data_IF_765865979465
#
_entry.id   IF_765865979465
#
_cell.length_a   1.000
_cell.length_b   1.000
_cell.length_c   1.000
_cell.angle_alpha   90.00
_cell.angle_beta   90.00
_cell.angle_gamma   90.00
#
_symmetry.space_group_name_H-M   'P 1'
#
loop_
_entity.id
_entity.type
_entity.pdbx_description
1 polymer ?
#
# COMPACT_ATOMS: atom_id res chain seq x y z
N UNK A 1 15.07 10.34 19.09
CA UNK A 1 15.58 8.88 19.35
C UNK A 1 14.80 7.89 20.14
N UNK A 2 14.30 8.23 21.17
CA UNK A 2 14.44 7.19 21.93
C UNK A 2 13.17 6.68 22.23
N UNK A 3 12.12 7.18 21.72
CA UNK A 3 10.69 6.75 20.97
C UNK A 3 10.20 5.65 19.47
N UNK A 4 11.54 6.15 18.97
CA UNK A 4 11.68 5.19 17.92
C UNK A 4 12.45 3.79 18.21
N UNK A 5 13.32 4.18 18.74
CA UNK A 5 14.29 2.86 19.70
C UNK A 5 13.73 1.75 20.13
N UNK A 6 12.42 2.27 20.77
CA UNK A 6 11.51 1.67 21.63
C UNK A 6 10.64 1.05 20.38
N UNK A 7 10.18 1.61 20.03
CA UNK A 7 9.02 0.90 18.54
C UNK A 7 10.03 -0.33 18.08
N UNK A 8 11.29 -0.44 17.38
CA UNK A 8 11.90 -0.80 16.90
C UNK A 8 12.22 -1.79 17.77
N UNK A 9 12.39 -2.18 19.18
CA UNK A 9 12.90 -3.00 19.98
C UNK A 9 11.61 -3.99 20.39
N UNK A 10 10.19 -3.01 20.16
CA UNK A 10 9.10 -3.68 20.53
C UNK A 10 8.64 -4.33 18.90
N UNK A 11 9.36 -4.34 17.96
CA UNK A 11 9.10 -5.01 16.70
C UNK A 11 9.98 -6.16 16.44
N UNK A 12 11.31 -6.20 16.76
CA UNK A 12 12.18 -7.03 16.87
C UNK A 12 11.40 -8.63 18.17
N UNK A 13 11.10 -7.73 19.02
CA UNK A 13 9.99 -8.89 20.11
C UNK A 13 8.88 -9.39 19.46
N UNK A 14 8.11 -8.98 18.60
CA UNK A 14 6.68 -9.33 18.26
C UNK A 14 7.25 -10.42 16.86
N UNK A 15 8.23 -10.07 16.40
CA UNK A 15 9.11 -11.05 15.19
C UNK A 15 9.62 -12.19 15.66
N UNK A 16 10.22 -12.17 16.55
CA UNK A 16 10.80 -13.10 17.50
C UNK A 16 9.43 -14.27 17.83
N UNK A 17 8.60 -13.56 18.77
CA UNK A 17 7.37 -14.32 18.72
C UNK A 17 6.85 -14.57 17.84
N UNK A 18 6.85 -14.61 16.71
CA UNK A 18 5.96 -14.59 15.35
C UNK A 18 6.43 -16.02 14.65
N UNK A 19 8.39 -15.95 14.93
CA UNK A 19 9.11 -17.04 14.58
C UNK A 19 8.96 -18.43 15.40
N UNK A 20 8.36 -18.05 16.56
CA UNK A 20 8.36 -18.95 17.38
C UNK A 20 6.84 -20.08 17.08
N UNK A 21 5.87 -19.17 16.80
CA UNK A 21 4.51 -19.53 16.29
C UNK A 21 4.58 -20.33 15.27
N UNK A 22 5.26 -19.87 13.91
CA UNK A 22 6.00 -19.96 12.33
C UNK A 22 6.48 -21.66 12.53
N UNK A 23 7.14 -21.91 13.89
CA UNK A 23 8.25 -23.46 13.75
C UNK A 23 7.46 -24.37 12.97
N UNK A 24 6.07 -24.30 13.60
CA UNK A 24 5.38 -25.61 13.36
C UNK A 24 4.50 -25.66 11.92
N UNK A 25 4.55 -24.65 11.12
CA UNK A 25 4.12 -24.18 9.72
C UNK A 25 4.93 -24.65 8.75
N UNK A 26 4.51 -25.49 7.99
CA UNK A 26 4.83 -25.15 6.50
C UNK A 26 4.06 -24.32 5.34
N UNK A 27 4.50 -22.97 5.97
CA UNK A 27 4.13 -22.19 4.84
C UNK A 27 5.29 -20.83 4.14
N UNK A 28 5.80 -21.24 3.16
CA UNK A 28 7.43 -20.19 2.79
C UNK A 28 7.09 -18.77 2.33
N UNK A 29 5.01 -18.52 2.09
CA UNK A 29 4.80 -17.21 1.93
C UNK A 29 5.09 -16.26 2.87
N UNK A 30 4.66 -17.04 4.63
CA UNK A 30 4.72 -16.59 5.89
C UNK A 30 6.12 -16.35 6.56
N UNK A 31 6.78 -17.27 6.50
CA UNK A 31 8.25 -17.27 6.50
C UNK A 31 8.88 -16.24 5.68
N UNK A 32 8.83 -16.51 4.70
CA UNK A 32 9.23 -15.06 3.76
C UNK A 32 8.64 -13.47 4.21
N UNK A 33 7.00 -13.43 4.21
CA UNK A 33 7.24 -12.12 4.90
C UNK A 33 8.00 -12.14 6.67
N UNK A 34 7.87 -13.21 7.47
CA UNK A 34 8.82 -12.63 8.49
C UNK A 34 10.25 -12.37 8.51
N UNK A 35 10.80 -12.41 7.53
CA UNK A 35 12.15 -12.26 7.47
C UNK A 35 12.59 -11.02 6.67
N UNK A 36 11.63 -10.51 5.80
CA UNK A 36 11.54 -9.70 5.14
C UNK A 36 11.25 -8.26 6.59
N UNK A 37 10.77 -8.81 7.25
CA UNK A 37 10.15 -8.09 8.39
C UNK A 37 11.20 -7.39 9.03
N UNK A 38 12.12 -8.56 9.56
CA UNK A 38 13.17 -8.52 10.28
C UNK A 38 13.92 -7.85 9.42
N UNK A 39 14.59 -8.33 7.94
CA UNK A 39 15.50 -7.19 7.29
C UNK A 39 15.13 -5.16 7.69
N UNK A 40 13.60 -5.70 7.11
CA UNK A 40 13.38 -4.22 7.53
C UNK A 40 13.77 -3.47 8.81
N UNK A 41 13.60 -4.63 9.86
CA UNK A 41 13.49 -3.69 11.28
C UNK A 41 15.17 -3.55 11.62
N UNK A 42 16.31 -4.18 10.84
CA UNK A 42 17.41 -4.27 11.20
C UNK A 42 17.79 -3.17 10.27
N UNK A 43 17.56 -3.02 9.03
CA UNK A 43 17.59 -1.51 7.85
C UNK A 43 17.36 -0.30 9.23
N UNK A 44 16.27 -0.67 9.51
CA UNK A 44 15.75 0.53 10.25
C UNK A 44 17.09 1.00 12.05
N UNK A 45 17.37 0.03 11.97
CA UNK A 45 18.46 0.05 13.77
C UNK A 45 19.89 0.52 12.51
N UNK A 46 20.11 0.04 11.58
CA UNK A 46 21.27 0.85 10.97
C UNK A 46 21.14 2.37 10.54
N UNK A 47 20.17 2.85 10.46
CA UNK A 47 19.45 3.64 10.10
C UNK A 47 18.95 4.98 11.21
N UNK A 48 19.76 4.26 12.63
CA UNK A 48 20.22 4.79 13.95
C UNK A 48 21.17 4.92 14.31
N UNK A 49 21.64 4.14 13.79
CA UNK A 49 23.34 3.89 14.52
C UNK A 49 24.54 5.29 13.59
N UNK A 50 24.47 5.95 14.37
CA UNK A 50 25.85 7.04 13.90
C UNK A 50 26.64 6.52 12.74
N UNK A 51 26.76 7.39 11.73
CA UNK A 51 28.52 6.81 10.58
C UNK A 51 29.78 7.49 11.17
N UNK A 52 29.84 6.75 12.33
CA UNK A 52 30.82 7.19 12.99
C UNK A 52 32.30 6.05 13.35
N UNK A 53 33.52 5.85 13.59
CA UNK A 53 34.50 5.08 13.83
C UNK A 53 33.80 4.08 15.29
N UNK A 54 33.34 4.87 16.15
CA UNK A 54 32.93 4.53 17.40
C UNK A 54 31.98 3.32 17.25
N UNK A 55 30.91 3.69 15.93
CA UNK A 55 29.52 2.99 15.93
C UNK A 55 29.58 1.86 14.79
N UNK A 56 31.06 2.10 13.80
CA UNK A 56 31.27 1.23 13.07
C UNK A 56 31.26 -0.40 12.99
N UNK A 57 31.39 -0.56 13.91
CA UNK A 57 31.33 -2.14 14.37
C UNK A 57 29.41 -2.38 14.59
N UNK A 58 29.05 -1.78 14.95
CA UNK A 58 27.27 -1.79 15.15
C UNK A 58 26.76 -1.73 14.42
N UNK A 59 26.88 -0.49 13.48
CA UNK A 59 26.61 0.06 12.36
C UNK A 59 26.63 -1.72 11.17
N UNK A 60 28.34 -2.08 11.21
CA UNK A 60 27.84 -3.10 10.07
C UNK A 60 27.88 -4.84 10.67
N UNK A 61 27.51 -4.59 11.96
CA UNK A 61 26.56 -5.74 12.29
C UNK A 61 24.90 -5.70 11.98
N UNK A 62 24.63 -4.23 11.99
CA UNK A 62 23.21 -4.26 11.76
C UNK A 62 22.72 -4.19 10.51
N UNK A 63 23.69 -4.06 9.17
CA UNK A 63 23.49 -4.13 7.67
C UNK A 63 24.24 -5.51 7.58
N UNK A 64 24.53 -6.25 7.93
CA UNK A 64 24.99 -7.93 7.68
C UNK A 64 23.52 -8.46 8.45
N UNK A 65 23.08 -8.48 9.24
CA UNK A 65 21.61 -8.45 9.84
C UNK A 65 20.85 -8.50 8.64
N UNK A 66 20.65 -7.46 8.06
CA UNK A 66 19.40 -6.71 6.98
C UNK A 66 20.06 -7.50 6.22
N UNK A 67 20.84 -7.76 5.81
CA UNK A 67 21.26 -8.13 4.52
C UNK A 67 20.93 -9.98 4.18
N UNK A 68 21.25 -10.53 5.39
CA UNK A 68 21.12 -12.20 5.88
C UNK A 68 19.70 -12.68 5.89
N UNK A 69 18.64 -11.46 6.75
CA UNK A 69 17.18 -11.75 6.60
C UNK A 69 16.39 -11.33 5.18
N UNK A 70 16.96 -10.33 4.47
CA UNK A 70 16.44 -10.58 2.96
C UNK A 70 16.74 -11.37 2.12
N UNK A 71 18.20 -11.93 2.21
CA UNK A 71 18.65 -13.39 1.51
C UNK A 71 17.87 -14.95 1.83
N UNK A 72 17.56 -14.93 3.41
CA UNK A 72 16.74 -15.77 3.86
C UNK A 72 15.41 -15.36 3.57
N UNK A 73 14.87 -14.13 3.29
CA UNK A 73 13.30 -14.30 2.95
C UNK A 73 13.30 -14.59 1.17
N UNK A 74 14.08 -14.17 0.35
CA UNK A 74 14.12 -14.51 -0.90
C UNK A 74 14.36 -16.07 -1.16
N UNK A 75 14.87 -16.63 -0.22
CA UNK A 75 15.06 -18.43 -0.26
C UNK A 75 13.73 -18.57 -0.17
N UNK A 76 12.62 -18.29 1.15
CA UNK A 76 11.83 -18.45 0.94
C UNK A 76 10.74 -18.03 0.03
N UNK A 77 10.67 -17.61 -0.44
CA UNK A 77 10.04 -16.34 -1.73
C UNK A 77 10.19 -17.75 -2.60
N UNK A 78 11.29 -18.42 -2.82
CA UNK A 78 11.35 -19.47 -3.93
C UNK A 78 10.68 -20.95 -4.01
N UNK A 79 10.63 -20.62 -2.56
CA UNK A 79 10.08 -22.10 -2.57
C UNK A 79 8.60 -22.17 -2.14
N UNK A 80 7.81 -20.62 -2.25
CA UNK A 80 6.58 -20.46 -2.48
C UNK A 80 5.89 -21.32 -3.92
N UNK A 81 4.94 -22.06 -3.92
CA UNK A 81 4.89 -22.75 -5.42
C UNK A 81 3.65 -22.32 -5.81
N UNK A 82 3.09 -20.63 -5.67
CA UNK A 82 2.01 -19.71 -6.38
C UNK A 82 3.10 -18.71 -6.65
N UNK A 83 2.81 -18.63 -8.46
CA UNK A 83 4.15 -17.74 -9.03
C UNK A 83 3.43 -16.05 -8.58
N UNK A 84 2.42 -16.02 -8.24
CA UNK A 84 2.18 -14.18 -7.81
C UNK A 84 2.24 -13.80 -6.82
N UNK A 85 2.56 -14.69 -5.85
CA UNK A 85 3.05 -14.76 -4.39
C UNK A 85 4.68 -14.49 -4.55
N UNK A 86 5.11 -15.26 -5.30
CA UNK A 86 6.64 -15.07 -5.57
C UNK A 86 7.25 -13.56 -6.28
N UNK A 87 6.43 -13.29 -7.00
CA UNK A 87 6.42 -11.81 -8.11
C UNK A 87 6.24 -10.70 -6.69
N UNK A 88 5.33 -10.90 -5.88
CA UNK A 88 5.54 -9.88 -5.07
C UNK A 88 6.26 -9.88 -3.79
N UNK A 89 6.50 -10.74 -3.69
CA UNK A 89 7.32 -11.15 -2.65
C UNK A 89 9.31 -10.36 -2.61
N UNK A 90 9.45 -11.47 -3.44
CA UNK A 90 10.58 -11.58 -4.40
C UNK A 90 10.94 -9.64 -5.09
N UNK A 91 10.19 -9.33 -5.54
CA UNK A 91 9.96 -7.89 -5.91
C UNK A 91 10.41 -6.57 -4.70
N UNK A 92 9.69 -6.96 -3.35
CA UNK A 92 10.50 -6.46 -2.17
C UNK A 92 11.37 -7.16 -1.47
N UNK A 93 11.85 -8.40 -1.57
CA UNK A 93 12.75 -8.96 -0.50
C UNK A 93 14.48 -8.51 -1.64
N UNK A 94 14.15 -8.21 -2.74
CA UNK A 94 14.94 -7.97 -3.79
C UNK A 94 15.70 -6.07 -3.59
N UNK A 95 14.84 -5.39 -3.51
CA UNK A 95 14.37 -3.93 -3.49
C UNK A 95 15.19 -3.87 -2.23
N UNK A 96 14.87 -4.46 -0.68
CA UNK A 96 15.32 -4.29 0.22
C UNK A 96 16.56 -4.66 0.30
N UNK A 97 17.41 -5.85 -0.21
CA UNK A 97 18.71 -5.87 -0.42
C UNK A 97 19.60 -5.50 -0.81
N UNK A 98 18.85 -4.61 -2.10
CA UNK A 98 19.66 -3.50 -2.78
C UNK A 98 19.80 -2.15 -2.01
N UNK A 99 18.75 -1.68 -1.58
CA UNK A 99 18.98 -0.80 -0.33
C UNK A 99 19.57 -0.73 0.98
N UNK A 100 20.21 -1.40 1.25
CA UNK A 100 21.51 -2.08 2.41
C UNK A 100 22.35 -2.14 1.72
N UNK A 101 22.49 -2.72 0.33
CA UNK A 101 24.21 -2.56 0.19
C UNK A 101 24.43 -1.18 -0.58
N UNK A 102 23.59 -0.47 -0.74
CA UNK A 102 23.65 0.83 -1.40
C UNK A 102 24.03 1.92 -0.58
N UNK A 103 23.38 1.94 0.88
CA UNK A 103 23.32 2.39 1.94
C UNK A 103 22.90 4.18 1.28
N UNK A 104 21.42 4.15 1.56
CA UNK A 104 21.11 5.64 0.59
C UNK A 104 19.66 5.26 1.40
N UNK A 105 19.44 4.81 2.29
CA UNK A 105 17.98 5.08 3.30
C UNK A 105 17.76 6.37 3.65
N UNK A 106 18.42 7.02 3.70
CA UNK A 106 18.65 8.43 4.40
C UNK A 106 18.86 9.52 3.14
N UNK A 107 18.33 10.84 3.04
CA UNK A 107 19.14 11.80 2.69
C UNK A 107 20.46 12.05 3.81
N UNK A 108 20.60 11.65 4.95
CA UNK A 108 22.10 11.87 5.39
C UNK A 108 22.83 10.78 5.10
N UNK A 109 22.63 9.85 4.89
CA UNK A 109 23.15 8.92 4.66
C UNK A 109 23.54 8.78 3.01
N UNK A 110 22.97 9.68 2.15
CA UNK A 110 23.70 9.96 0.64
C UNK A 110 24.69 11.36 1.19
N UNK A 111 24.18 12.36 1.67
CA UNK A 111 25.30 13.33 1.64
C UNK A 111 26.73 13.16 2.53
N UNK A 112 26.99 12.08 3.17
CA UNK A 112 28.17 11.55 3.88
C UNK A 112 29.14 11.13 3.06
N UNK A 113 28.75 10.94 1.48
CA UNK A 113 29.97 10.37 0.30
C UNK A 113 30.63 9.54 0.57
N UNK A 114 30.21 8.39 1.07
CA UNK A 114 30.55 7.28 2.00
C UNK A 114 30.85 5.99 0.54
N UNK A 115 32.43 6.18 0.89
CA UNK A 115 32.99 4.84 -0.32
C UNK A 115 32.20 3.37 -0.19
N UNK A 116 31.49 2.62 -1.01
CA UNK A 116 30.59 1.71 -0.97
C UNK A 116 32.07 0.59 -1.82
N UNK A 117 31.78 -0.70 -1.24
CA UNK A 117 32.65 -1.54 -1.36
C UNK A 117 31.90 -1.53 -2.88
N UNK A 118 32.99 -1.70 -4.48
CA UNK A 118 32.08 -2.00 -5.61
C UNK A 118 31.83 -3.12 -5.82
N UNK A 119 32.15 -4.20 -4.91
CA UNK A 119 30.98 -5.90 -4.63
C UNK A 119 29.88 -5.51 -4.49
N UNK A 120 29.74 -4.49 -3.22
CA UNK A 120 28.26 -4.25 -2.58
C UNK A 120 27.53 -3.52 -4.10
N UNK A 121 27.93 -2.51 -4.51
CA UNK A 121 26.88 -1.75 -5.88
C UNK A 121 26.91 -2.83 -6.87
N UNK A 122 27.88 -3.83 -7.24
CA UNK A 122 27.90 -4.83 -8.23
C UNK A 122 26.55 -6.01 -7.20
N UNK A 123 26.35 -6.39 -6.45
CA UNK A 123 25.60 -7.62 -5.80
C UNK A 123 23.90 -6.60 -5.84
N UNK A 124 24.14 -5.46 -5.42
CA UNK A 124 23.29 -4.16 -5.55
C UNK A 124 22.18 -4.07 -6.74
N UNK A 125 23.07 -3.99 -8.18
CA UNK A 125 22.85 -3.59 -9.23
C UNK A 125 22.37 -5.33 -9.90
N UNK A 126 22.61 -6.51 -9.13
CA UNK A 126 22.41 -7.97 -9.61
C UNK A 126 20.85 -7.99 -9.05
N UNK A 127 20.42 -7.44 -7.69
CA UNK A 127 19.04 -7.55 -7.36
C UNK A 127 18.29 -6.63 -8.46
N UNK A 128 18.72 -5.16 -8.47
CA UNK A 128 17.89 -4.63 -9.04
C UNK A 128 17.62 -5.17 -10.55
N UNK A 129 18.57 -5.67 -11.44
CA UNK A 129 18.52 -6.25 -12.63
C UNK A 129 17.52 -6.91 -12.62
N UNK A 130 17.16 -8.34 -11.56
CA UNK A 130 16.18 -9.71 -10.97
C UNK A 130 14.57 -8.91 -11.40
N UNK A 131 14.76 -7.51 -10.23
CA UNK A 131 13.09 -7.24 -10.54
C UNK A 131 12.69 -6.38 -12.10
N UNK A 132 14.27 -6.09 -12.64
CA UNK A 132 13.61 -5.34 -13.78
C UNK A 132 13.20 -6.31 -14.99
N UNK A 133 14.20 -7.47 -15.02
CA UNK A 133 14.04 -8.16 -16.23
C UNK A 133 12.94 -9.50 -15.87
N UNK A 134 13.16 -10.16 -14.68
CA UNK A 134 12.35 -11.37 -14.33
C UNK A 134 10.87 -10.86 -13.95
N UNK A 135 10.23 -9.64 -13.46
CA UNK A 135 9.50 -9.01 -12.95
C UNK A 135 8.83 -7.86 -14.17
N UNK A 136 9.38 -7.49 -14.57
CA UNK A 136 9.52 -6.24 -15.25
C UNK A 136 7.96 -5.45 -15.61
N UNK A 137 6.86 -6.41 -16.10
CA UNK A 137 6.10 -6.10 -16.81
C UNK A 137 4.78 -6.30 -15.67
N UNK A 138 4.84 -7.67 -15.02
CA UNK A 138 3.80 -8.05 -13.84
C UNK A 138 4.12 -6.72 -12.35
N UNK A 139 5.20 -5.64 -12.26
CA UNK A 139 5.48 -5.03 -11.20
C UNK A 139 4.19 -3.73 -11.36
N UNK A 140 3.86 -3.78 -10.05
CA UNK A 140 2.83 -2.72 -9.43
C UNK A 140 3.47 -1.35 -9.92
N UNK A 141 2.69 -0.41 -9.87
CA UNK A 141 3.48 0.76 -10.16
C UNK A 141 4.05 1.39 -8.68
N UNK A 142 3.83 1.09 -7.85
CA UNK A 142 4.55 1.73 -6.52
C UNK A 142 5.73 0.81 -6.56
N UNK A 143 5.93 -0.53 -6.78
CA UNK A 143 7.15 -1.26 -7.21
C UNK A 143 8.03 -0.40 -8.01
N UNK A 144 7.62 -0.08 -9.11
CA UNK A 144 8.16 0.61 -10.03
C UNK A 144 8.85 1.51 -9.97
N UNK A 145 7.97 2.67 -8.92
CA UNK A 145 8.54 3.95 -8.16
C UNK A 145 9.48 3.16 -7.45
N UNK A 146 9.49 2.57 -7.05
CA UNK A 146 10.74 1.89 -5.62
C UNK A 146 11.83 1.72 -6.04
N UNK A 147 11.68 0.63 -7.56
CA UNK A 147 12.71 0.02 -8.34
C UNK A 147 13.25 1.63 -9.04
N UNK A 148 12.88 2.25 -9.52
CA UNK A 148 14.09 3.70 -10.36
C UNK A 148 14.12 4.76 -9.08
N UNK A 149 13.71 4.41 -7.68
CA UNK A 149 14.19 5.24 -6.48
C UNK A 149 15.24 4.60 -6.19
N UNK A 150 15.44 3.36 -6.09
CA UNK A 150 16.69 2.13 -5.56
C UNK A 150 17.93 2.29 -6.84
N UNK A 151 17.53 2.83 -7.89
CA UNK A 151 18.81 2.37 -9.17
C UNK A 151 19.18 3.62 -9.63
N UNK A 152 18.31 4.97 -8.78
CA UNK A 152 18.83 6.12 -8.94
C UNK A 152 20.33 5.96 -7.94
N UNK A 153 19.88 5.85 -6.74
CA UNK A 153 21.09 5.29 -5.48
C UNK A 153 22.19 4.25 -6.60
N UNK A 154 21.93 3.24 -7.29
CA UNK A 154 22.91 2.88 -7.71
C UNK A 154 23.47 3.66 -8.45
N UNK A 155 23.02 4.00 -9.58
CA UNK A 155 23.74 5.45 -10.51
C UNK A 155 24.91 6.59 -9.59
N UNK A 156 24.14 6.86 -8.54
CA UNK A 156 24.78 7.83 -7.83
C UNK A 156 26.31 7.10 -6.89
N UNK A 157 25.95 6.16 -6.31
CA UNK A 157 27.22 5.32 -6.20
C UNK A 157 28.20 4.74 -7.30
N UNK A 158 27.93 4.95 -8.33
CA UNK A 158 28.64 4.29 -9.57
C UNK A 158 29.43 6.15 -10.42
N UNK A 159 28.70 6.87 -9.43
CA UNK A 159 29.16 8.73 -10.01
C UNK A 159 28.72 8.94 -11.95
N UNK A 160 27.53 8.36 -11.95
CA UNK A 160 26.69 8.63 -12.89
C UNK A 160 25.04 9.75 -12.80
N UNK A 161 25.94 10.95 -11.94
CA UNK A 161 24.91 11.62 -11.65
C UNK A 161 23.89 11.98 -12.18
N UNK A 162 23.89 12.62 -13.35
CA UNK A 162 22.81 12.77 -14.51
C UNK A 162 21.80 11.63 -14.96
N UNK A 163 22.31 10.58 -14.49
CA UNK A 163 21.65 9.70 -15.14
C UNK A 163 20.93 9.17 -13.70
N UNK A 164 21.05 9.28 -12.63
CA UNK A 164 20.81 9.35 -11.53
C UNK A 164 19.52 10.38 -11.13
N UNK A 165 19.73 11.45 -11.61
CA UNK A 165 18.67 12.54 -11.03
C UNK A 165 17.42 12.31 -12.32
N UNK A 166 17.62 11.88 -13.55
CA UNK A 166 16.84 11.29 -14.26
C UNK A 166 16.03 10.50 -13.89
N UNK A 167 16.61 9.56 -13.47
CA UNK A 167 16.09 7.93 -12.76
C UNK A 167 15.25 7.92 -11.58
N UNK A 168 15.69 9.29 -10.98
CA UNK A 168 15.04 9.65 -9.80
C UNK A 168 13.56 10.43 -9.85
N UNK A 169 13.80 11.12 -11.19
CA UNK A 169 12.80 12.21 -11.65
C UNK A 169 11.52 11.53 -12.26
N UNK A 170 11.80 9.83 -12.90
CA UNK A 170 10.99 9.18 -13.65
C UNK A 170 10.35 8.30 -12.26
N UNK A 171 10.73 8.14 -11.16
CA UNK A 171 10.21 7.69 -10.09
C UNK A 171 8.96 9.13 -9.34
N UNK A 172 9.60 10.27 -9.22
CA UNK A 172 9.05 11.40 -9.02
C UNK A 172 7.74 11.49 -9.99
N UNK A 173 7.70 11.31 -11.32
CA UNK A 173 6.70 11.55 -11.96
C UNK A 173 5.59 10.23 -11.60
N UNK A 174 6.29 8.88 -11.53
CA UNK A 174 5.15 7.82 -11.23
C UNK A 174 4.44 7.96 -10.03
N UNK A 175 5.12 8.83 -9.04
CA UNK A 175 4.19 9.18 -7.47
C UNK A 175 3.98 10.37 -7.64
N UNK A 176 3.80 11.41 -8.45
CA UNK A 176 2.99 12.63 -8.84
C UNK A 176 1.49 11.78 -9.50
N UNK A 177 1.66 11.18 -10.97
CA UNK A 177 0.48 11.01 -11.49
C UNK A 177 -0.40 9.57 -10.75
N UNK A 178 0.71 8.82 -10.20
CA UNK A 178 -0.18 7.89 -9.41
C UNK A 178 -0.70 8.15 -7.83
N UNK A 179 -0.33 9.57 -7.30
CA UNK A 179 -1.16 9.87 -5.93
C UNK A 179 0.01 9.11 -4.41
N UNK A 180 1.68 8.86 -5.08
CA UNK A 180 1.90 8.47 -3.76
C UNK A 180 2.65 9.47 -3.08
N UNK A 181 2.13 9.84 -2.04
CA UNK A 181 1.87 11.16 -1.32
C UNK A 181 3.62 11.35 -0.23
N UNK A 182 4.01 10.22 0.03
CA UNK A 182 4.45 9.95 1.28
C UNK A 182 5.84 9.60 0.68
N UNK A 183 6.15 9.63 -0.95
CA UNK A 183 7.52 9.32 -1.48
C UNK A 183 7.75 10.71 -2.14
N UNK A 184 6.92 11.94 -2.53
CA UNK A 184 7.24 12.71 -2.90
C UNK A 184 8.17 13.83 -2.37
N UNK A 185 8.48 14.34 -1.19
CA UNK A 185 9.26 14.46 -0.72
C UNK A 185 10.56 14.27 -0.51
N UNK A 186 10.86 13.10 -0.47
CA UNK A 186 12.01 12.34 -0.44
C UNK A 186 12.32 12.25 -1.88
N UNK A 187 11.95 12.18 -2.59
CA UNK A 187 12.71 11.84 -4.05
C UNK A 187 13.04 13.35 -4.40
N UNK A 188 11.82 14.42 -4.64
CA UNK A 188 12.29 15.97 -4.58
C UNK A 188 13.37 16.19 -3.51
N UNK A 189 13.52 16.06 -2.91
CA UNK A 189 15.12 15.98 -1.57
C UNK A 189 16.44 15.39 -2.46
N UNK A 190 15.91 13.96 -3.01
CA UNK A 190 16.97 13.14 -4.07
C UNK A 190 17.15 14.35 -5.03
N UNK A 191 16.59 13.95 -6.27
CA UNK A 191 16.49 15.07 -7.25
C UNK A 191 17.31 16.48 -6.79
N UNK A 192 17.41 17.25 -5.69
CA UNK A 192 17.71 18.58 -5.36
C UNK A 192 19.60 18.13 -5.23
N UNK A 193 19.26 17.15 -4.28
CA UNK A 193 20.62 16.62 -3.80
C UNK A 193 21.82 16.42 -5.16
N UNK A 194 20.82 15.25 -6.22
CA UNK A 194 21.41 15.15 -6.84
C UNK A 194 21.90 15.98 -8.23
N UNK A 195 21.35 17.34 -8.46
CA UNK A 195 21.27 18.31 -9.12
C UNK A 195 22.48 19.26 -8.23
N UNK A 196 22.41 19.38 -7.06
CA UNK A 196 23.82 20.15 -7.14
C UNK A 196 25.47 19.77 -6.96
N UNK A 197 25.07 18.22 -6.77
CA UNK A 197 26.30 17.35 -7.14
C UNK A 197 26.86 17.28 -8.37
N UNK A 198 25.57 17.27 -9.54
CA UNK A 198 26.07 17.50 -10.85
C UNK A 198 26.67 19.09 -11.08
N UNK A 199 25.83 19.82 -10.50
CA UNK A 199 26.51 21.20 -11.27
C UNK A 199 27.84 21.67 -10.36
N UNK A 200 28.27 20.98 -8.62
CA UNK A 200 29.33 21.32 -8.39
C UNK A 200 30.87 20.44 -9.07
N UNK A 201 30.37 19.50 -9.74
CA UNK A 201 31.49 18.76 -10.53
C UNK A 201 31.50 19.08 -12.07
N UNK A 202 30.71 19.93 -12.61
CA UNK A 202 30.77 21.10 -13.69
C UNK A 202 31.63 22.13 -13.47
N UNK A 203 31.16 22.89 -12.29
CA UNK A 203 31.83 23.90 -11.70
C UNK A 203 33.53 23.50 -11.43
N UNK A 204 33.60 21.86 -11.06
CA UNK A 204 35.71 21.34 -10.78
C UNK A 204 36.19 21.62 -12.55
N UNK A 205 35.08 20.96 -13.18
CA UNK A 205 35.37 20.61 -14.42
C UNK A 205 36.39 22.19 -14.93
N UNK A 206 35.23 23.17 -15.15
CA UNK A 206 35.12 24.39 -15.59
C UNK A 206 36.34 25.31 -15.02
N UNK A 207 37.02 24.81 -13.37
CA UNK A 207 37.47 25.63 -12.84
C UNK A 207 39.50 25.24 -13.60
N UNK A 208 39.16 24.02 -13.75
CA UNK A 208 40.59 23.49 -14.21
C UNK A 208 41.10 24.15 -16.12
N UNK A 209 39.82 24.64 -16.78
CA UNK A 209 39.33 24.89 -17.97
C UNK A 209 39.47 26.29 -18.34
N UNK A 210 39.37 27.28 -16.72
CA UNK A 210 39.05 28.80 -16.73
C UNK A 210 40.61 29.37 -16.77
N UNK A 211 41.53 29.15 -17.15
CA UNK A 211 42.35 30.46 -17.56
C UNK A 211 42.22 30.54 -19.17
N UNK A 212 40.37 31.27 -19.34
CA UNK A 212 40.36 32.23 -20.34
C UNK A 212 39.12 33.27 -20.03
N UNK A 213 39.40 33.99 -19.74
CA UNK A 213 38.76 35.25 -19.98
C UNK A 213 36.73 35.56 -19.89
N UNK A 214 36.96 36.44 -19.14
CA UNK A 214 35.33 37.40 -19.34
C UNK A 214 34.41 37.40 -19.74
N UNK A 215 33.60 37.76 -19.00
CA UNK A 215 32.73 39.26 -19.09
C UNK A 215 31.68 39.20 -18.54
N UNK A 216 30.95 39.50 -17.48
CA UNK A 216 29.72 40.64 -17.21
C UNK A 216 28.18 40.40 -17.72
N UNK A 217 27.41 40.12 -17.14
CA UNK A 217 26.65 41.28 -16.20
C UNK A 217 25.18 41.10 -16.15
N UNK A 218 25.30 41.33 -14.68
CA UNK A 218 23.91 41.61 -13.76
C UNK A 218 22.55 41.52 -14.34
N UNK A 219 21.73 41.62 -13.26
CA UNK A 219 20.55 42.20 -13.07
C UNK A 219 18.91 41.73 -13.31
N UNK A 220 18.34 40.62 -12.65
CA UNK A 220 16.85 41.53 -11.89
C UNK A 220 15.59 41.86 -12.60
N UNK A 221 14.84 40.90 -12.24
CA UNK A 221 13.49 41.61 -11.74
C UNK A 221 12.30 40.97 -11.53
N UNK A 222 11.44 40.89 -10.63
CA UNK A 222 10.22 40.26 -10.09
C UNK A 222 9.25 41.23 -11.17
N UNK A 223 8.05 40.39 -10.95
CA UNK A 223 6.74 41.12 -10.64
C UNK A 223 5.59 39.91 -10.68
N UNK A 224 4.62 39.59 -9.76
CA UNK A 224 3.77 40.02 -9.44
C UNK A 224 2.27 39.41 -10.33
N UNK A 225 1.52 38.84 -9.52
CA UNK A 225 0.10 38.02 -9.88
C UNK A 225 -0.79 37.08 -8.89
N UNK A 226 -1.43 38.32 -8.05
CA UNK A 226 -2.43 37.54 -7.34
C UNK A 226 -3.47 36.75 -7.86
N UNK A 227 -3.84 35.48 -7.65
CA UNK A 227 -5.66 35.51 -7.92
C UNK A 227 -6.38 34.54 -6.47
N UNK A 228 -7.33 35.00 -5.54
CA UNK A 228 -7.83 34.47 -4.46
C UNK A 228 -8.63 32.83 -4.86
N UNK A 229 -7.80 31.98 -4.56
CA UNK A 229 -8.96 31.04 -4.42
C UNK A 229 -9.09 29.97 -3.25
N UNK A 230 -9.92 29.54 -2.60
CA UNK A 230 -10.15 28.97 -1.16
C UNK A 230 -9.03 27.83 -0.93
N UNK A 231 -8.65 28.46 0.28
CA UNK A 231 -7.64 27.48 1.03
C UNK A 231 -8.04 25.83 1.07
N UNK A 232 -7.66 24.96 0.41
CA UNK A 232 -7.64 23.38 0.81
C UNK A 232 -7.59 23.30 1.75
N UNK A 233 -8.44 22.41 2.69
CA UNK A 233 -8.96 21.77 3.88
C UNK A 233 -7.35 20.88 4.03
N UNK A 234 -6.40 21.04 5.10
CA UNK A 234 -5.26 20.26 5.57
C UNK A 234 -4.98 18.87 5.05
N UNK A 235 -4.08 18.97 4.11
CA UNK A 235 -4.01 17.76 3.41
C UNK A 235 -3.05 16.31 4.49
N UNK A 236 -3.06 16.28 5.55
CA UNK A 236 -2.93 15.60 6.74
C UNK A 236 -4.41 14.88 6.92
N UNK A 237 -5.18 15.76 7.00
CA UNK A 237 -6.33 15.31 7.44
C UNK A 237 -7.07 14.27 6.29
N UNK A 238 -7.05 15.11 5.04
CA UNK A 238 -7.13 14.28 4.15
C UNK A 238 -6.76 13.14 4.07
N UNK A 239 -5.63 12.75 4.29
CA UNK A 239 -4.85 11.27 4.11
C UNK A 239 -5.20 10.18 5.72
N UNK A 240 -5.32 11.18 7.00
CA UNK A 240 -5.82 10.28 8.14
C UNK A 240 -7.03 9.61 7.85
N UNK A 241 -7.90 10.74 7.13
CA UNK A 241 -9.63 10.22 6.92
C UNK A 241 -9.11 9.21 5.39
N UNK A 242 -8.93 8.91 4.71
CA UNK A 242 -8.45 8.31 4.11
C UNK A 242 -8.33 6.90 4.70
N UNK A 243 -6.98 6.84 5.19
CA UNK A 243 -6.86 5.62 6.09
C UNK A 243 -7.94 5.15 7.30
N UNK A 244 -8.39 5.92 7.55
CA UNK A 244 -9.73 5.74 8.71
C UNK A 244 -10.54 5.41 8.30
N UNK A 245 -10.67 5.80 6.67
CA UNK A 245 -11.88 5.00 6.11
C UNK A 245 -11.86 4.07 5.46
N UNK A 246 -10.40 3.50 5.13
CA UNK A 246 -10.05 2.07 4.36
C UNK A 246 -9.87 0.81 5.87
N UNK A 247 -9.62 1.48 7.01
CA UNK A 247 -9.60 0.73 8.17
C UNK A 247 -11.40 0.15 8.86
N UNK A 248 -12.01 1.33 8.99
CA UNK A 248 -13.42 0.92 9.27
C UNK A 248 -14.23 0.11 7.76
N UNK A 249 -13.85 0.03 7.21
CA UNK A 249 -14.47 -0.43 5.77
C UNK A 249 -14.27 -2.16 5.89
N UNK A 250 -12.30 -2.42 6.03
CA UNK A 250 -12.08 -3.59 6.28
C UNK A 250 -12.63 -4.18 7.28
N UNK A 251 -12.32 -3.79 8.46
CA UNK A 251 -13.42 -3.94 9.68
C UNK A 251 -14.59 -4.44 9.50
N UNK A 252 -15.79 -3.40 9.09
CA UNK A 252 -16.35 -4.17 8.55
C UNK A 252 -17.22 -5.33 7.70
N UNK A 253 -15.92 -5.30 6.28
CA UNK A 253 -15.88 -6.60 5.81
C UNK A 253 -15.84 -7.72 5.97
N UNK A 254 -14.62 -7.58 7.09
CA UNK A 254 -14.17 -8.90 8.13
C UNK A 254 -15.26 -9.62 8.56
N UNK A 255 -16.26 -8.74 9.43
CA UNK A 255 -16.95 -9.05 10.39
C UNK A 255 -17.99 -9.58 9.95
N UNK A 256 -18.62 -8.72 8.41
CA UNK A 256 -19.20 -9.42 8.29
C UNK A 256 -19.36 -10.80 7.02
N UNK A 257 -18.67 -10.99 6.85
CA UNK A 257 -17.92 -12.44 5.83
C UNK A 257 -19.18 -12.54 4.41
N UNK A 258 -18.61 -11.43 3.55
CA UNK A 258 -19.22 -11.35 2.48
C UNK A 258 -18.35 -11.06 1.46
N UNK A 259 -17.40 -11.79 0.93
CA UNK A 259 -16.42 -10.93 0.50
C UNK A 259 -16.60 -11.60 -1.16
N UNK A 260 -17.55 -12.40 -1.23
CA UNK A 260 -17.68 -13.52 -2.58
C UNK A 260 -18.87 -14.04 -2.10
N UNK A 261 -19.58 -13.94 -3.85
CA UNK A 261 -21.21 -14.81 -3.70
C UNK A 261 -20.63 -16.08 -3.29
N UNK A 262 -19.35 -16.88 -3.08
CA UNK A 262 -19.11 -18.18 -2.40
C UNK A 262 -19.63 -17.94 -0.75
N UNK A 263 -18.86 -17.25 -0.16
CA UNK A 263 -18.73 -16.87 1.25
C UNK A 263 -20.67 -16.23 2.00
N UNK A 264 -20.77 -15.57 0.57
CA UNK A 264 -22.63 -15.04 1.02
C UNK A 264 -23.58 -17.04 1.10
N UNK A 265 -23.31 -17.77 0.43
CA UNK A 265 -23.82 -18.83 0.05
C UNK A 265 -23.70 -20.00 1.09
N UNK A 266 -22.64 -19.95 1.79
CA UNK A 266 -21.85 -20.62 2.63
C UNK A 266 -23.11 -20.39 4.07
N UNK A 267 -24.08 -19.58 3.97
CA UNK A 267 -25.13 -19.26 5.21
C UNK A 267 -24.58 -19.69 6.77
N UNK A 268 -23.20 -18.79 6.89
CA UNK A 268 -22.76 -19.25 8.02
C UNK A 268 -23.57 -18.19 9.57
N UNK A 269 -24.11 -18.44 10.02
CA UNK A 269 -24.24 -17.95 11.08
C UNK A 269 -23.33 -17.02 12.00
N UNK A 270 -23.55 -15.77 11.63
CA UNK A 270 -22.48 -14.62 12.24
C UNK A 270 -23.14 -14.43 13.37
N UNK A 271 -22.31 -14.35 14.54
CA UNK A 271 -22.73 -13.35 15.78
C UNK A 271 -23.29 -12.48 15.56
N UNK A 272 -24.45 -11.68 16.14
CA UNK A 272 -25.83 -10.45 15.89
C UNK A 272 -24.98 -9.29 16.55
N UNK A 273 -23.29 -9.51 17.43
CA UNK A 273 -22.51 -8.52 18.24
C UNK A 273 -21.54 -7.95 16.94
N UNK A 274 -21.20 -9.22 15.98
CA UNK A 274 -20.38 -8.46 14.90
C UNK A 274 -20.90 -7.79 13.71
N UNK A 275 -22.26 -7.80 13.29
CA UNK A 275 -23.26 -7.44 12.47
C UNK A 275 -23.32 -5.92 13.28
N UNK A 276 -23.81 -5.98 14.64
CA UNK A 276 -24.04 -4.05 15.30
C UNK A 276 -22.75 -3.77 14.77
N UNK A 277 -21.54 -4.38 15.70
CA UNK A 277 -19.90 -3.68 15.28
C UNK A 277 -19.52 -3.10 13.51
N UNK A 278 -19.81 -4.16 12.62
CA UNK A 278 -19.84 -3.89 11.41
C UNK A 278 -20.75 -2.36 11.27
N UNK A 279 -21.50 -2.65 11.57
CA UNK A 279 -22.87 -1.51 11.33
C UNK A 279 -22.24 0.07 11.92
N UNK A 280 -21.56 -0.10 13.55
CA UNK A 280 -21.18 1.08 13.63
C UNK A 280 -20.19 1.86 13.17
N UNK A 281 -18.91 0.95 12.56
CA UNK A 281 -18.20 1.32 11.95
C UNK A 281 -18.21 2.04 10.39
N UNK A 282 -19.51 1.30 9.80
CA UNK A 282 -20.01 1.65 8.67
C UNK A 282 -20.85 3.50 8.76
N UNK A 283 -21.52 3.39 9.82
CA UNK A 283 -22.03 4.95 10.79
C UNK A 283 -20.45 5.62 10.82
N UNK A 284 -19.14 4.93 11.22
CA UNK A 284 -18.58 6.18 11.40
C UNK A 284 -18.05 6.63 10.45
N UNK A 285 -17.77 5.78 9.09
CA UNK A 285 -17.49 6.15 8.13
C UNK A 285 -18.79 7.31 7.06
N UNK A 286 -20.24 6.97 7.23
CA UNK A 286 -20.65 7.85 6.96
C UNK A 286 -20.64 9.41 7.51
N UNK A 287 -21.11 8.95 8.53
CA UNK A 287 -21.43 9.98 9.54
C UNK A 287 -20.31 10.84 9.58
N UNK A 288 -19.34 10.40 9.89
CA UNK A 288 -17.52 11.54 10.51
C UNK A 288 -16.94 11.63 9.49
N UNK A 289 -17.10 11.23 7.94
CA UNK A 289 -16.29 10.99 6.67
C UNK A 289 -16.50 11.29 6.06
N UNK A 290 -18.00 11.39 5.62
CA UNK A 290 -18.35 11.10 4.17
C UNK A 290 -18.44 12.47 3.58
N UNK A 291 -18.32 13.21 3.68
CA UNK A 291 -18.36 14.94 3.24
C UNK A 291 -16.81 14.79 2.24
N UNK A 292 -15.89 14.02 2.58
CA UNK A 292 -14.54 13.72 2.08
C UNK A 292 -14.31 12.68 1.60
N UNK A 293 -15.29 11.72 1.51
CA UNK A 293 -14.59 10.02 0.89
C UNK A 293 -14.76 10.17 -0.50
N UNK A 294 -13.73 10.02 -1.15
CA UNK A 294 -14.17 10.01 -2.86
C UNK A 294 -14.56 8.70 -3.40
N UNK A 295 -15.53 9.51 -4.76
CA UNK A 295 -16.67 8.49 -5.00
C UNK A 295 -16.12 7.28 -5.23
N UNK A 296 -15.41 6.34 -5.62
CA UNK A 296 -15.00 5.00 -5.30
C UNK A 296 -15.20 4.46 -4.04
N UNK A 297 -14.72 5.20 -3.23
CA UNK A 297 -14.75 4.55 -1.61
C UNK A 297 -16.31 4.86 -1.20
N UNK A 298 -17.24 5.44 -2.05
CA UNK A 298 -18.36 5.72 -1.34
C UNK A 298 -19.03 4.24 -2.49
N UNK A 299 -18.58 3.89 -3.21
CA UNK A 299 -19.12 2.24 -4.10
C UNK A 299 -18.83 1.47 -2.72
N UNK A 300 -17.89 1.47 -2.75
CA UNK A 300 -17.01 0.26 -1.87
C UNK A 300 -17.91 0.63 -0.45
N UNK A 301 -18.39 1.91 -0.01
CA UNK A 301 -19.24 1.87 1.66
C UNK A 301 -20.91 1.50 1.37
N UNK A 302 -21.09 1.90 -0.40
CA UNK A 302 -22.84 0.79 -0.41
C UNK A 302 -22.86 -0.35 -0.65
N UNK A 303 -21.01 -1.21 -1.45
CA UNK A 303 -21.33 -2.43 -1.07
C UNK A 303 -21.02 -3.13 0.07
N UNK A 304 -20.40 -2.81 1.08
CA UNK A 304 -20.73 -2.90 2.53
C UNK A 304 -21.75 -3.09 3.17
N UNK A 305 -22.54 -2.10 2.75
CA UNK A 305 -23.78 -1.71 3.63
C UNK A 305 -24.89 -2.50 3.21
N UNK A 306 -25.00 -3.00 1.80
CA UNK A 306 -25.66 -3.91 1.35
C UNK A 306 -25.63 -5.43 2.01
N UNK A 307 -24.13 -5.47 2.11
CA UNK A 307 -23.75 -6.54 2.68
C UNK A 307 -24.19 -7.22 4.49
N UNK A 308 -24.12 -5.81 5.14
CA UNK A 308 -24.88 -5.39 6.39
C UNK A 308 -26.66 -5.81 6.17
N UNK A 309 -27.09 -5.32 5.22
CA UNK A 309 -28.61 -5.31 5.19
C UNK A 309 -28.60 -6.52 4.88
N UNK A 310 -28.11 -7.45 4.17
CA UNK A 310 -28.17 -9.18 3.52
C UNK A 310 -28.03 -9.67 4.91
N UNK A 311 -26.93 -9.60 6.19
CA UNK A 311 -26.71 -10.28 7.14
C UNK A 311 -27.93 -10.30 8.71
N UNK A 312 -28.74 -8.93 8.42
CA UNK A 312 -29.68 -8.33 9.01
C UNK A 312 -31.06 -9.16 8.51
N UNK A 313 -31.26 -9.47 7.67
CA UNK A 313 -32.30 -10.05 6.76
C UNK A 313 -33.43 -9.48 5.87
N UNK A 314 -32.80 -8.30 5.67
CA UNK A 314 -32.97 -6.79 4.82
C UNK A 314 -32.70 -6.82 3.40
N UNK A 315 -33.40 -8.22 2.97
CA UNK A 315 -32.96 -7.98 1.84
C UNK A 315 -33.28 -7.15 0.38
N UNK A 316 -34.62 -6.58 0.60
CA UNK A 316 -35.02 -5.62 -0.69
C UNK A 316 -33.88 -4.30 -0.58
N UNK A 317 -33.87 -3.78 0.94
CA UNK A 317 -32.65 -2.40 1.17
C UNK A 317 -31.49 -2.85 0.58
N UNK A 318 -31.23 -4.34 0.82
CA UNK A 318 -29.82 -4.71 0.32
C UNK A 318 -29.67 -4.21 -0.84
N UNK A 319 -30.36 -4.74 -1.47
CA UNK A 319 -30.37 -4.70 -3.13
C UNK A 319 -30.64 -3.03 -3.66
N UNK A 320 -31.27 -2.48 -2.95
CA UNK A 320 -31.25 -1.16 -3.71
C UNK A 320 -29.80 -0.71 -3.02
N UNK A 321 -29.29 -0.71 -2.02
CA UNK A 321 -28.39 0.26 -1.66
C UNK A 321 -27.23 -0.54 -2.70
N UNK A 322 -27.29 -1.89 -3.13
CA UNK A 322 -26.13 -2.64 -4.28
C UNK A 322 -26.59 -1.97 -5.66
N UNK A 323 -27.52 -1.81 -5.61
CA UNK A 323 -28.18 -0.76 -7.13
C UNK A 323 -27.50 0.94 -7.73
N UNK A 324 -27.62 1.39 -5.81
CA UNK A 324 -27.46 2.98 -5.71
C UNK A 324 -25.56 2.63 -6.13
N UNK A 325 -24.89 1.73 -5.58
CA UNK A 325 -23.80 1.55 -5.20
C UNK A 325 -22.90 1.56 -7.09
N UNK A 326 -24.14 0.46 -8.08
CA UNK A 326 -23.70 0.40 -9.33
C UNK A 326 -24.02 1.34 -10.48
N UNK A 327 -25.10 2.46 -9.90
CA UNK A 327 -25.23 3.48 -10.26
C UNK A 327 -24.13 4.58 -10.66
N UNK A 328 -23.96 4.78 -9.07
CA UNK A 328 -22.36 5.08 -8.71
C UNK A 328 -21.44 4.78 -9.75
N UNK A 329 -20.84 3.34 -9.61
CA UNK A 329 -19.73 2.96 -10.73
C UNK A 329 -20.37 3.11 -11.92
N UNK A 330 -20.92 3.17 -12.28
CA UNK A 330 -21.51 3.07 -13.61
C UNK A 330 -21.43 4.43 -14.74
N UNK A 331 -21.59 5.72 -13.66
CA UNK A 331 -21.79 6.72 -14.01
C UNK A 331 -20.36 7.15 -13.94
N UNK A 332 -19.65 6.78 -13.24
CA UNK A 332 -18.12 6.98 -13.11
C UNK A 332 -16.91 6.00 -13.42
N UNK A 333 -17.64 5.19 -14.35
CA UNK A 333 -16.63 4.67 -15.41
C UNK A 333 -15.76 3.67 -14.22
N UNK A 334 -16.27 3.15 -13.35
CA UNK A 334 -15.63 2.56 -12.22
C UNK A 334 -15.60 0.10 -12.87
N UNK A 335 -14.94 0.24 -14.12
CA UNK A 335 -15.52 -0.55 -14.81
C UNK A 335 -15.32 -2.05 -13.77
N UNK A 336 -14.34 -2.31 -12.89
CA UNK A 336 -13.98 -3.23 -12.18
C UNK A 336 -14.85 -3.61 -11.07
N UNK A 337 -15.64 -2.48 -10.46
CA UNK A 337 -16.63 -2.80 -10.05
C UNK A 337 -18.19 -3.32 -10.24
N UNK A 338 -18.27 -3.26 -11.80
CA UNK A 338 -19.85 -3.37 -12.23
C UNK A 338 -20.02 -5.20 -12.06
N UNK A 339 -19.14 -6.01 -12.69
CA UNK A 339 -19.70 -7.45 -12.25
C UNK A 339 -19.41 -7.66 -11.00
N UNK A 340 -18.92 -7.28 -10.48
CA UNK A 340 -18.98 -7.57 -8.66
C UNK A 340 -19.92 -7.32 -8.30
N UNK A 341 -20.80 -6.20 -8.52
CA UNK A 341 -21.69 -5.44 -8.35
C UNK A 341 -23.10 -6.16 -8.82
N UNK A 342 -23.09 -6.56 -10.10
CA UNK A 342 -24.23 -7.23 -10.78
C UNK A 342 -24.34 -8.59 -10.11
N UNK A 343 -23.53 -9.21 -9.67
CA UNK A 343 -23.13 -10.89 -9.13
C UNK A 343 -23.70 -10.46 -7.71
N UNK A 344 -23.83 -9.68 -7.31
CA UNK A 344 -24.82 -9.33 -5.82
C UNK A 344 -25.72 -8.76 -5.75
N UNK A 345 -26.57 -8.07 -6.66
CA UNK A 345 -27.75 -7.87 -7.54
C UNK A 345 -28.14 -9.18 -7.87
N UNK A 346 -28.18 -9.90 -8.61
CA UNK A 346 -28.45 -11.43 -9.11
C UNK A 346 -28.91 -12.04 -7.94
N UNK A 347 -28.01 -11.92 -6.88
CA UNK A 347 -27.56 -12.98 -5.57
C UNK A 347 -29.26 -12.62 -4.79
N UNK A 348 -28.91 -10.92 -4.64
CA UNK A 348 -30.33 -10.44 -3.80
C UNK A 348 -31.84 -10.61 -4.12
N UNK A 349 -31.36 -10.69 -5.57
CA UNK A 349 -32.86 -10.94 -6.33
C UNK A 349 -33.42 -12.17 -6.08
N UNK A 350 -32.87 -13.11 -5.77
CA UNK A 350 -32.59 -14.61 -6.06
C UNK A 350 -33.31 -14.92 -4.53
N UNK A 351 -32.93 -14.21 -3.56
CA UNK A 351 -33.07 -14.28 -1.90
C UNK A 351 -34.64 -13.33 -1.94
N UNK A 352 -34.90 -12.68 -2.34
CA UNK A 352 -36.30 -11.45 -2.10
C UNK A 352 -37.27 -12.48 -2.98
N UNK A 353 -37.33 -13.09 -3.96
CA UNK A 353 -38.25 -13.70 -4.71
C UNK A 353 -38.35 -14.99 -4.21
N UNK A 354 -37.62 -16.15 -3.30
CA UNK A 354 -37.35 -16.68 -2.36
C UNK A 354 -38.24 -16.44 -1.33
N UNK A 355 -38.38 -15.37 -0.84
CA UNK A 355 -38.67 -14.91 0.60
C UNK A 355 -40.28 -14.57 0.04
N UNK A 356 -40.33 -14.02 -0.96
CA UNK A 356 -41.69 -13.91 -1.92
C UNK A 356 -42.76 -14.83 -1.77
N UNK A 357 -41.90 -16.19 -2.43
CA UNK A 357 -42.56 -17.46 -2.34
C UNK A 357 -43.02 -18.08 -1.26
N UNK A 358 -41.73 -17.57 -0.34
CA UNK A 358 -42.43 -18.82 1.34
C UNK A 358 -43.78 -17.80 2.20
N UNK A 359 -43.97 -16.47 1.61
CA UNK A 359 -44.43 -15.69 2.45
C UNK A 359 -46.00 -16.29 1.66
N UNK A 360 -45.72 -16.55 0.66
CA UNK A 360 -47.43 -16.92 -0.07
C UNK A 360 -47.86 -17.95 -0.10
N UNK A 361 -46.80 -19.23 0.36
CA UNK A 361 -46.87 -20.16 0.88
C UNK A 361 -47.86 -20.22 2.59
N UNK A 362 -46.86 -19.47 3.26
CA UNK A 362 -47.81 -19.76 4.50
C UNK A 362 -48.71 -18.84 4.51
N UNK A 363 -49.29 -17.96 3.71
CA UNK A 363 -50.61 -17.20 3.41
C UNK A 363 -51.87 -18.13 2.97
N UNK A 364 -51.20 -19.04 1.98
CA UNK A 364 -52.44 -20.20 1.35
C UNK A 364 -52.43 -20.97 2.31
N UNK A 365 -51.56 -21.62 3.49
CA UNK A 365 -51.49 -22.45 4.54
C UNK A 365 -52.52 -22.11 5.69
N UNK A 366 -52.31 -20.24 5.80
CA UNK A 366 -53.64 -20.21 7.35
C UNK A 366 -55.11 -19.63 6.69
N UNK A 367 -54.87 -19.05 5.16
CA UNK A 367 -55.99 -19.00 4.57
C UNK A 367 -56.74 -20.68 4.63
N UNK A 368 -56.37 -21.45 3.77
CA UNK A 368 -57.02 -22.89 3.87
C UNK A 368 -57.60 -23.70 5.36
N UNK A 369 -56.71 -23.15 6.23
CA UNK A 369 -57.16 -23.33 7.87
C UNK A 369 -58.33 -23.16 8.69
N UNK A 370 -59.03 -21.76 7.42
CA UNK A 370 -59.98 -21.27 8.43
C UNK A 370 -61.46 -21.34 7.38
N UNK A 371 -61.05 -22.73 6.52
CA UNK A 371 -62.58 -23.32 5.63
C UNK A 371 -62.57 -24.76 5.84
N UNK A 372 -62.99 -25.14 6.92
CA UNK A 372 -63.54 -26.44 7.06
C UNK A 372 -64.00 -26.57 8.48
N UNK A 373 -65.40 -27.23 8.45
CA UNK A 373 -66.09 -27.49 9.47
C UNK A 373 -67.17 -26.77 10.70
N UNK A 374 -68.40 -26.17 10.52
CA UNK A 374 -69.17 -27.33 10.04
C UNK A 374 -70.41 -26.68 10.37
N UNK A 375 -71.30 -27.00 9.22
CA UNK A 375 -73.03 -27.06 8.81
C UNK A 375 -73.15 -28.53 9.82
N UNK A 376 -73.70 -28.66 11.04
CA UNK A 376 -74.59 -29.87 11.03
C UNK A 376 -75.02 -29.80 12.15
N UNK A 377 -76.45 -29.43 12.71
CA UNK A 377 -78.06 -30.11 13.24
C UNK A 377 -78.49 -29.02 13.15
#
# INVERSE_FOLDING_TARGET
>A
MYERDKKIQALLKCLEHSEDLLKHHNSPEDWAELYYNYGLAWLAVMSTIPDDDRSAQARKHARENARCYFERAIAFCKKDPRLRVQVKKLTYCHLGAAAVLLDCTATAARTEQKHIPPEDIKDAQGHLDFVERVLGDCLPLGSRMHLFKTRSDQYYRQGFYLLAKETAENALHIAKSNGFKTELVTLQERIDFLNRLYEEKIRLTTDNDADNSYSDNDASSEASGSETTAKPKDPRLRVQIKQQTYIYLSLAEMLLDCSSTAARNRQKSIPHADIEEAKEHLNFVRDKLGVSVPTGTRVQLLKTRSDQFYRQGIYELAKETAEDALQIASSNGFNTELDSLQKRIDFLDKLCEHKRSRIVIEDISNSSSETCCSESE
#
